data_IF_107757423168
#
_entry.id   IF_107757423168
#
_cell.length_a   1.000
_cell.length_b   1.000
_cell.length_c   1.000
_cell.angle_alpha   90.00
_cell.angle_beta   90.00
_cell.angle_gamma   90.00
#
_symmetry.space_group_name_H-M   'P 1'
#
loop_
_entity.id
_entity.type
_entity.pdbx_description
1 polymer ?
#
# COMPACT_ATOMS: atom_id res chain seq x y z
N UNK A 1 31.62 16.16 -21.76
CA UNK A 1 31.93 14.84 -22.08
C UNK A 1 31.86 14.79 -23.73
N UNK A 2 32.80 14.38 -24.33
CA UNK A 2 32.59 13.84 -25.94
C UNK A 2 32.15 12.36 -25.34
N UNK A 3 31.25 12.02 -26.39
CA UNK A 3 30.69 10.92 -26.71
C UNK A 3 31.72 9.86 -27.03
N UNK A 4 32.02 8.58 -26.55
CA UNK A 4 33.85 7.58 -26.36
C UNK A 4 34.22 7.99 -28.00
N UNK A 5 35.28 8.07 -28.26
CA UNK A 5 36.29 8.81 -29.70
C UNK A 5 36.34 7.45 -30.46
N UNK A 6 36.17 6.32 -30.16
CA UNK A 6 36.07 5.23 -30.53
C UNK A 6 34.33 5.14 -30.83
N UNK A 7 33.24 5.30 -30.35
CA UNK A 7 32.04 5.28 -30.88
C UNK A 7 31.61 6.32 -31.77
N UNK A 8 32.23 7.26 -31.82
CA UNK A 8 32.24 8.40 -33.05
C UNK A 8 32.97 8.26 -34.43
N UNK A 9 33.92 7.41 -34.33
CA UNK A 9 34.72 6.90 -35.25
C UNK A 9 33.84 6.02 -35.97
N UNK A 10 33.36 4.88 -34.93
CA UNK A 10 32.23 3.35 -35.72
C UNK A 10 31.00 4.48 -36.24
N UNK A 11 30.45 5.38 -35.82
CA UNK A 11 29.23 6.15 -36.41
C UNK A 11 29.65 6.38 -37.87
N UNK A 12 31.01 7.57 -37.63
CA UNK A 12 31.47 8.36 -38.68
C UNK A 12 31.40 7.18 -39.76
N UNK A 13 32.53 6.06 -39.94
CA UNK A 13 32.30 4.92 -40.63
C UNK A 13 30.82 4.26 -41.20
N UNK A 14 29.67 3.70 -40.43
CA UNK A 14 28.55 3.10 -40.49
C UNK A 14 28.07 4.22 -41.63
N UNK A 15 28.01 5.38 -41.02
CA UNK A 15 26.67 6.09 -41.81
C UNK A 15 26.89 6.36 -43.10
N UNK A 16 25.70 6.00 -43.98
CA UNK A 16 25.61 6.45 -44.72
C UNK A 16 25.64 7.80 -45.74
N UNK A 17 25.12 8.92 -45.02
CA UNK A 17 24.70 9.98 -44.97
C UNK A 17 25.24 11.11 -44.04
N UNK A 18 25.93 11.84 -44.19
CA UNK A 18 27.19 12.45 -43.31
C UNK A 18 26.57 13.99 -43.83
N UNK A 19 26.33 14.73 -42.75
CA UNK A 19 25.90 16.31 -42.79
C UNK A 19 26.65 17.38 -42.28
N UNK A 20 27.09 18.10 -43.33
CA UNK A 20 28.64 19.40 -42.56
C UNK A 20 27.64 20.68 -42.19
N UNK A 21 26.99 21.56 -41.11
CA UNK A 21 26.76 22.22 -41.14
C UNK A 21 27.62 23.32 -40.86
N UNK A 22 27.46 24.57 -40.42
CA UNK A 22 28.20 25.53 -40.13
C UNK A 22 29.75 25.37 -39.36
N UNK A 23 31.10 25.21 -39.71
CA UNK A 23 31.98 24.65 -38.82
C UNK A 23 33.19 25.77 -39.12
N UNK A 24 33.68 26.18 -37.74
CA UNK A 24 34.69 27.45 -37.73
C UNK A 24 35.93 26.79 -37.16
N UNK A 25 36.06 25.72 -36.16
CA UNK A 25 37.35 25.24 -36.05
C UNK A 25 37.79 24.40 -36.97
N UNK A 26 39.46 24.37 -37.63
CA UNK A 26 40.04 23.42 -38.21
C UNK A 26 40.19 22.26 -37.43
N UNK A 27 39.83 21.70 -36.79
CA UNK A 27 40.10 20.56 -35.65
C UNK A 27 39.86 19.37 -36.40
N UNK A 28 39.04 18.17 -35.50
CA UNK A 28 39.34 16.56 -35.85
C UNK A 28 37.79 16.86 -37.10
N UNK A 29 36.74 17.40 -36.65
CA UNK A 29 35.51 17.69 -37.46
C UNK A 29 35.54 18.18 -38.71
N UNK A 30 36.79 18.63 -38.99
CA UNK A 30 37.17 19.61 -40.12
C UNK A 30 38.41 18.28 -40.96
N UNK A 31 38.94 17.85 -40.52
CA UNK A 31 39.61 16.87 -41.23
C UNK A 31 39.10 15.44 -41.41
N UNK A 32 37.96 15.03 -40.94
CA UNK A 32 36.99 14.39 -41.06
C UNK A 32 36.00 14.39 -42.56
N UNK A 33 35.54 15.34 -42.47
CA UNK A 33 34.68 15.93 -43.64
C UNK A 33 35.66 16.53 -44.87
N UNK A 34 36.97 16.77 -44.47
CA UNK A 34 37.83 16.53 -45.79
C UNK A 34 38.32 15.54 -46.34
N UNK A 35 38.70 14.45 -45.46
CA UNK A 35 38.94 13.10 -45.79
C UNK A 35 38.12 12.49 -46.32
N UNK A 36 36.53 12.76 -45.70
CA UNK A 36 35.56 12.13 -46.45
C UNK A 36 34.87 12.83 -48.08
N UNK A 37 35.35 13.82 -48.08
CA UNK A 37 34.77 14.54 -49.21
C UNK A 37 36.02 14.21 -50.50
N UNK A 38 37.50 13.87 -50.03
CA UNK A 38 38.25 13.82 -50.79
C UNK A 38 39.00 15.35 -51.91
N UNK A 39 39.53 14.60 -52.81
CA UNK A 39 39.92 15.27 -53.79
C UNK A 39 39.50 15.43 -55.29
N UNK A 40 39.22 16.18 -56.70
CA UNK A 40 38.82 16.28 -57.42
C UNK A 40 40.17 17.08 -58.38
N UNK A 41 40.81 15.87 -59.74
CA UNK A 41 41.80 16.06 -60.48
C UNK A 41 40.54 18.19 -61.31
N UNK A 42 41.40 18.80 -61.10
CA UNK A 42 40.89 19.85 -62.17
C UNK A 42 42.22 20.51 -62.98
N UNK A 43 41.84 20.06 -64.24
CA UNK A 43 42.79 20.90 -65.58
C UNK A 43 42.67 22.70 -64.93
N UNK A 44 44.09 23.09 -64.74
CA UNK A 44 44.82 24.31 -64.49
C UNK A 44 45.40 24.65 -65.71
N UNK A 45 45.00 25.71 -66.92
CA UNK A 45 46.05 26.38 -67.42
C UNK A 45 47.23 26.68 -67.04
N UNK A 46 47.96 26.62 -67.52
CA UNK A 46 49.15 26.98 -66.71
C UNK A 46 50.13 28.09 -67.57
N UNK A 47 49.59 29.13 -66.92
CA UNK A 47 50.10 30.69 -67.83
C UNK A 47 49.71 31.37 -69.05
N UNK A 48 49.80 32.55 -69.32
CA UNK A 48 50.39 33.36 -70.07
C UNK A 48 51.82 33.48 -70.18
N UNK A 49 52.66 33.54 -71.09
CA UNK A 49 53.85 34.00 -71.34
C UNK A 49 53.80 35.40 -72.41
N UNK A 50 54.45 36.18 -71.52
CA UNK A 50 54.34 37.35 -72.15
C UNK A 50 55.93 37.80 -72.93
N UNK A 51 56.27 37.54 -74.24
CA UNK A 51 57.31 37.74 -74.64
C UNK A 51 58.04 38.96 -74.72
N UNK A 52 58.97 38.65 -73.88
CA UNK A 52 59.95 39.86 -73.53
C UNK A 52 60.44 40.92 -74.72
N UNK A 53 60.61 40.50 -76.12
CA UNK A 53 61.41 41.02 -77.06
C UNK A 53 60.46 41.60 -77.69
N UNK A 54 59.23 41.72 -77.43
CA UNK A 54 58.29 41.94 -78.41
C UNK A 54 57.77 43.80 -77.75
N UNK A 55 58.10 44.54 -78.83
CA UNK A 55 57.83 46.08 -78.16
C UNK A 55 56.75 46.32 -78.28
N UNK A 56 55.26 45.18 -78.60
CA UNK A 56 53.62 45.42 -78.92
C UNK A 56 53.19 44.46 -77.67
N UNK A 57 53.91 43.84 -76.99
CA UNK A 57 53.10 43.45 -75.74
C UNK A 57 52.20 41.92 -76.27
N UNK A 58 52.77 41.42 -76.62
CA UNK A 58 51.46 39.93 -77.27
C UNK A 58 51.29 38.93 -76.21
N UNK A 59 50.60 38.80 -75.59
CA UNK A 59 50.33 37.64 -74.49
C UNK A 59 49.95 36.63 -75.59
N UNK A 60 50.91 35.49 -75.42
CA UNK A 60 50.79 34.33 -75.70
C UNK A 60 50.30 33.13 -74.69
N UNK A 61 49.03 32.74 -74.83
CA UNK A 61 49.09 31.29 -73.80
C UNK A 61 50.16 30.65 -74.23
N UNK A 62 51.00 30.13 -73.39
CA UNK A 62 51.46 28.94 -73.05
C UNK A 62 50.61 27.68 -73.09
N UNK A 63 50.66 26.38 -73.74
CA UNK A 63 49.79 25.60 -74.51
C UNK A 63 50.30 24.67 -73.36
N UNK A 64 50.40 24.34 -72.19
CA UNK A 64 50.44 23.83 -71.47
C UNK A 64 49.42 23.73 -70.19
N UNK A 65 48.56 22.83 -70.22
CA UNK A 65 47.39 22.31 -69.16
C UNK A 65 47.96 21.17 -68.38
N UNK A 66 47.97 21.67 -66.54
CA UNK A 66 48.44 20.86 -65.87
C UNK A 66 47.67 20.22 -64.95
N UNK A 67 47.22 18.77 -64.62
CA UNK A 67 46.18 18.22 -63.94
C UNK A 67 46.47 18.64 -62.38
N UNK A 68 45.98 19.46 -61.59
CA UNK A 68 46.44 19.57 -60.27
C UNK A 68 45.11 18.62 -59.29
N UNK A 69 45.55 17.78 -58.10
CA UNK A 69 44.35 17.85 -57.40
C UNK A 69 43.96 18.87 -56.51
N UNK A 70 42.91 19.20 -56.34
CA UNK A 70 42.21 20.49 -55.82
C UNK A 70 41.25 19.22 -54.30
N UNK A 71 41.13 19.83 -53.30
CA UNK A 71 39.52 19.46 -52.51
C UNK A 71 38.49 20.08 -53.00
N UNK A 72 37.28 19.23 -52.60
CA UNK A 72 36.42 19.10 -52.94
C UNK A 72 35.26 20.03 -51.86
N UNK A 73 36.03 20.40 -51.05
CA UNK A 73 35.27 21.53 -50.31
C UNK A 73 36.38 22.06 -49.27
N UNK A 74 35.93 23.31 -49.00
CA UNK A 74 36.96 24.57 -48.44
C UNK A 74 36.29 24.83 -46.97
N UNK A 75 37.35 25.62 -45.86
CA UNK A 75 36.63 25.58 -44.52
C UNK A 75 36.30 26.70 -44.83
N UNK A 76 36.36 27.64 -45.73
CA UNK A 76 35.95 28.77 -46.04
C UNK A 76 34.15 28.76 -46.26
N UNK A 77 33.72 27.86 -47.17
CA UNK A 77 32.76 27.57 -47.80
C UNK A 77 32.08 27.08 -46.15
N UNK A 78 32.68 26.45 -45.32
CA UNK A 78 31.66 25.78 -44.04
C UNK A 78 31.49 27.31 -43.63
N UNK A 79 32.69 28.26 -43.08
CA UNK A 79 32.30 29.26 -42.64
C UNK A 79 31.03 29.87 -42.96
N UNK A 80 30.73 30.26 -44.23
CA UNK A 80 30.20 30.94 -44.92
C UNK A 80 28.65 30.81 -44.60
N UNK A 81 28.53 29.11 -44.84
CA UNK A 81 27.06 28.46 -44.39
C UNK A 81 25.98 29.51 -43.60
N UNK A 82 24.85 29.96 -44.71
CA UNK A 82 23.79 30.34 -43.13
C UNK A 82 23.38 29.93 -42.28
N UNK A 83 22.67 30.19 -41.68
CA UNK A 83 21.83 29.58 -40.72
C UNK A 83 20.62 28.17 -41.55
N UNK A 84 20.96 27.06 -41.67
CA UNK A 84 19.91 26.50 -42.16
C UNK A 84 20.77 25.82 -43.40
N UNK A 85 21.72 26.12 -44.15
CA UNK A 85 22.59 25.60 -45.09
C UNK A 85 23.83 24.41 -44.83
N UNK A 86 23.66 23.74 -45.30
CA UNK A 86 24.53 23.01 -45.23
C UNK A 86 24.81 21.78 -46.36
N UNK A 87 26.26 21.27 -46.14
CA UNK A 87 26.82 20.15 -47.51
C UNK A 87 26.52 18.49 -46.48
N UNK A 88 25.60 17.81 -47.95
CA UNK A 88 25.30 16.26 -47.40
C UNK A 88 26.20 15.56 -48.60
N UNK A 89 26.88 15.14 -47.90
CA UNK A 89 28.02 13.77 -48.43
C UNK A 89 27.09 12.69 -48.58
N UNK A 90 26.50 12.42 -49.77
CA UNK A 90 25.55 10.99 -50.05
C UNK A 90 26.69 10.38 -50.73
N UNK A 91 27.13 8.95 -50.67
CA UNK A 91 28.42 8.22 -51.47
C UNK A 91 29.48 9.21 -52.31
N UNK A 92 29.28 9.47 -53.26
CA UNK A 92 30.33 10.40 -53.89
C UNK A 92 30.01 11.53 -54.11
N UNK A 93 28.63 11.67 -54.04
CA UNK A 93 28.38 13.05 -54.64
C UNK A 93 28.24 14.25 -52.82
N UNK A 94 28.76 15.60 -52.97
CA UNK A 94 28.70 16.71 -52.26
C UNK A 94 27.15 17.50 -52.54
N UNK A 95 26.60 18.01 -51.86
CA UNK A 95 25.07 18.37 -52.46
C UNK A 95 24.91 19.76 -51.36
N UNK A 96 25.08 20.66 -51.73
CA UNK A 96 24.52 21.86 -51.02
C UNK A 96 23.50 22.37 -51.06
N UNK A 97 22.73 22.07 -49.91
CA UNK A 97 21.64 21.80 -49.06
C UNK A 97 20.93 23.05 -48.67
N UNK A 98 19.23 23.40 -48.50
CA UNK A 98 18.87 24.39 -47.30
C UNK A 98 17.95 23.58 -46.94
N UNK A 99 17.88 23.22 -45.24
CA UNK A 99 16.91 22.69 -44.31
C UNK A 99 15.87 23.19 -44.32
N UNK A 100 14.56 22.49 -44.26
CA UNK A 100 13.13 22.80 -43.85
C UNK A 100 13.42 23.92 -42.65
N UNK A 101 13.04 25.03 -42.37
CA UNK A 101 12.80 25.56 -41.34
C UNK A 101 11.15 25.49 -41.00
N UNK A 102 11.07 25.03 -40.11
CA UNK A 102 9.61 24.47 -39.53
C UNK A 102 9.51 25.53 -37.83
N UNK A 103 8.77 26.45 -38.06
CA UNK A 103 8.59 27.60 -37.35
C UNK A 103 6.83 27.33 -36.64
N UNK A 104 6.59 26.07 -35.68
CA UNK A 104 5.32 25.89 -35.46
C UNK A 104 5.18 26.72 -34.12
N UNK A 105 3.79 27.36 -34.20
CA UNK A 105 2.77 28.30 -33.57
C UNK A 105 3.35 28.07 -31.95
N UNK A 106 3.21 28.35 -31.16
CA UNK A 106 3.37 28.19 -29.66
C UNK A 106 2.15 27.82 -29.17
N UNK A 107 1.57 26.58 -28.47
CA UNK A 107 0.52 26.20 -27.85
C UNK A 107 0.23 26.98 -26.48
N UNK A 108 -1.06 27.52 -26.16
CA UNK A 108 -0.92 27.75 -24.77
C UNK A 108 -0.55 26.92 -23.39
N UNK A 109 -0.77 25.75 -24.01
CA UNK A 109 -1.36 24.62 -23.20
C UNK A 109 -0.62 23.27 -23.60
N UNK A 110 0.93 22.75 -22.69
CA UNK A 110 0.85 21.34 -23.16
C UNK A 110 0.62 20.18 -22.33
N UNK A 111 -0.21 19.49 -22.60
CA UNK A 111 -1.14 18.22 -21.74
C UNK A 111 -0.19 17.02 -22.24
N UNK A 112 0.62 16.60 -21.34
CA UNK A 112 1.21 15.10 -22.12
C UNK A 112 -0.30 14.27 -21.19
N UNK A 113 -0.02 13.19 -22.27
CA UNK A 113 -1.00 12.02 -22.78
C UNK A 113 -0.64 11.22 -21.38
N UNK A 114 -1.88 11.01 -20.03
CA UNK A 114 -1.41 9.78 -19.12
C UNK A 114 -1.85 8.41 -19.54
N UNK A 115 -1.20 7.57 -19.63
CA UNK A 115 -1.95 6.41 -19.41
C UNK A 115 -1.98 6.06 -18.46
N UNK A 116 -3.04 4.72 -18.53
CA UNK A 116 -3.46 4.15 -17.60
C UNK A 116 -2.47 2.37 -17.05
N UNK A 117 -1.96 2.56 -16.23
CA UNK A 117 -1.10 1.25 -16.10
C UNK A 117 -1.75 -0.30 -15.39
N UNK A 118 -2.46 -0.63 -16.47
CA UNK A 118 -3.05 -2.28 -16.18
C UNK A 118 -2.04 -3.06 -15.90
N UNK A 119 -2.19 -4.06 -14.64
CA UNK A 119 -1.13 -4.87 -14.17
C UNK A 119 -2.48 -6.34 -14.69
N UNK A 120 -1.03 -7.65 -15.12
CA UNK A 120 -1.79 -8.83 -15.29
C UNK A 120 -2.76 -9.06 -13.92
N UNK A 121 -3.57 -9.72 -13.97
CA UNK A 121 -4.75 -10.32 -12.84
C UNK A 121 -3.65 -11.11 -12.25
N UNK A 122 -4.27 -10.89 -10.84
CA UNK A 122 -3.38 -12.18 -10.10
C UNK A 122 -3.65 -13.66 -10.48
N UNK A 123 -2.02 -14.12 -9.98
CA UNK A 123 -2.13 -15.56 -10.79
C UNK A 123 -2.78 -16.83 -9.81
N UNK A 124 -3.06 -16.40 -8.55
CA UNK A 124 -4.04 -16.70 -7.71
C UNK A 124 -5.29 -16.99 -8.17
N UNK A 125 -5.93 -16.33 -8.49
CA UNK A 125 -7.28 -15.65 -9.17
C UNK A 125 -7.34 -16.45 -10.45
N UNK A 126 -5.91 -16.91 -11.35
CA UNK A 126 -5.74 -17.43 -12.91
C UNK A 126 -6.18 -18.73 -12.34
N UNK A 127 -5.26 -19.11 -11.27
CA UNK A 127 -5.68 -20.56 -10.94
C UNK A 127 -6.85 -20.97 -10.30
N UNK A 128 -7.63 -20.26 -9.65
CA UNK A 128 -8.88 -20.53 -8.53
C UNK A 128 -9.29 -20.80 -10.33
N UNK A 129 -9.68 -19.93 -10.99
CA UNK A 129 -10.25 -20.17 -12.20
C UNK A 129 -10.04 -20.83 -13.17
N UNK A 130 -9.17 -21.34 -13.35
CA UNK A 130 -9.25 -22.52 -14.31
C UNK A 130 -9.42 -23.42 -13.43
N UNK A 131 -8.74 -24.05 -12.60
CA UNK A 131 -9.19 -25.17 -11.43
C UNK A 131 -11.10 -25.63 -11.45
N UNK A 132 -11.71 -23.83 -11.92
CA UNK A 132 -13.10 -23.93 -11.31
C UNK A 132 -13.70 -24.42 -13.00
N UNK A 133 -12.69 -24.30 -14.11
CA UNK A 133 -13.45 -24.37 -15.35
C UNK A 133 -13.02 -26.12 -15.75
N UNK A 134 -12.02 -26.44 -15.06
CA UNK A 134 -11.95 -28.13 -15.34
C UNK A 134 -12.78 -28.85 -14.37
N UNK A 135 -12.63 -28.52 -13.60
CA UNK A 135 -13.53 -29.08 -12.35
C UNK A 135 -15.06 -29.25 -13.10
N UNK A 136 -15.62 -27.84 -13.41
CA UNK A 136 -16.73 -27.90 -13.84
C UNK A 136 -17.06 -28.74 -15.64
N UNK A 137 -15.52 -28.58 -16.21
CA UNK A 137 -16.02 -29.88 -17.30
C UNK A 137 -15.87 -30.99 -16.94
N UNK A 138 -15.09 -31.85 -16.10
CA UNK A 138 -15.02 -32.75 -15.79
C UNK A 138 -16.73 -33.13 -15.29
N UNK A 139 -17.40 -31.93 -14.32
CA UNK A 139 -18.50 -33.03 -13.87
C UNK A 139 -19.48 -33.06 -15.24
N UNK A 140 -19.56 -31.92 -16.45
CA UNK A 140 -20.34 -32.26 -17.54
C UNK A 140 -20.09 -33.15 -18.28
N UNK A 141 -18.87 -33.88 -18.27
CA UNK A 141 -18.43 -35.05 -18.86
C UNK A 141 -19.43 -36.24 -18.27
N UNK A 142 -19.18 -36.05 -16.85
CA UNK A 142 -19.47 -37.18 -16.08
C UNK A 142 -21.62 -37.03 -16.00
N UNK A 143 -22.03 -36.64 -17.00
CA UNK A 143 -23.56 -37.22 -16.89
C UNK A 143 -24.37 -36.28 -16.19
N UNK A 144 -25.72 -36.22 -16.62
CA UNK A 144 -26.79 -35.32 -16.23
C UNK A 144 -27.27 -36.03 -14.87
N UNK A 145 -26.62 -36.87 -14.06
CA UNK A 145 -27.28 -36.91 -12.67
C UNK A 145 -25.82 -36.67 -11.44
N UNK A 146 -25.22 -35.47 -11.52
CA UNK A 146 -24.27 -34.59 -10.47
C UNK A 146 -25.44 -33.90 -9.30
N UNK A 147 -26.27 -33.57 -9.86
CA UNK A 147 -27.02 -32.78 -9.08
C UNK A 147 -28.36 -33.55 -8.34
N UNK A 148 -28.83 -34.93 -8.73
CA UNK A 148 -30.11 -35.61 -8.44
C UNK A 148 -29.66 -36.07 -6.92
N UNK A 149 -28.14 -36.55 -7.08
CA UNK A 149 -28.30 -37.13 -5.52
C UNK A 149 -27.22 -36.43 -3.99
N UNK A 150 -28.06 -35.34 -3.63
CA UNK A 150 -27.36 -34.45 -2.87
C UNK A 150 -27.99 -34.90 -1.70
N UNK A 151 -27.31 -35.69 -0.77
CA UNK A 151 -27.41 -35.39 0.72
C UNK A 151 -27.18 -34.24 1.13
N UNK A 152 -28.41 -33.58 1.57
CA UNK A 152 -28.00 -32.42 2.00
C UNK A 152 -27.80 -32.55 3.80
N UNK A 153 -26.93 -31.93 4.68
CA UNK A 153 -26.60 -32.35 5.94
C UNK A 153 -28.51 -31.59 6.79
N UNK A 154 -28.23 -32.33 7.63
CA UNK A 154 -29.49 -31.79 8.60
C UNK A 154 -28.75 -30.28 8.97
N UNK A 155 -29.08 -29.57 8.88
CA UNK A 155 -29.10 -28.00 9.17
C UNK A 155 -30.07 -27.28 9.48
N UNK A 156 -29.38 -25.93 10.16
CA UNK A 156 -30.65 -25.06 10.23
C UNK A 156 -31.78 -24.51 9.41
N UNK A 157 -31.09 -24.78 7.53
CA UNK A 157 -31.66 -24.64 6.44
C UNK A 157 -33.10 -25.56 6.31
N UNK A 158 -32.44 -26.68 6.93
CA UNK A 158 -33.55 -28.07 6.48
C UNK A 158 -34.68 -27.67 7.62
N UNK A 159 -34.16 -27.48 8.92
CA UNK A 159 -35.24 -27.41 10.24
C UNK A 159 -36.12 -25.92 9.74
N UNK A 160 -35.67 -25.02 9.02
CA UNK A 160 -36.70 -24.29 8.68
C UNK A 160 -37.25 -24.53 7.36
N UNK A 161 -36.72 -24.95 6.66
CA UNK A 161 -37.50 -25.66 5.29
C UNK A 161 -38.81 -26.68 5.53
N UNK A 162 -38.46 -27.22 7.02
CA UNK A 162 -39.55 -28.44 7.37
C UNK A 162 -40.89 -27.35 7.90
N UNK A 163 -39.98 -26.34 9.07
CA UNK A 163 -41.18 -25.99 9.63
C UNK A 163 -41.77 -24.64 8.80
N UNK A 164 -41.09 -24.05 7.74
CA UNK A 164 -41.58 -23.57 6.63
C UNK A 164 -43.12 -24.17 5.47
N UNK A 165 -42.74 -26.07 5.55
CA UNK A 165 -44.13 -26.36 4.96
C UNK A 165 -45.22 -26.99 6.11
N UNK A 166 -44.88 -26.95 6.66
CA UNK A 166 -45.27 -27.31 8.30
C UNK A 166 -46.62 -26.27 8.69
N UNK A 167 -46.30 -25.24 8.13
CA UNK A 167 -47.22 -23.66 8.51
C UNK A 167 -48.80 -23.52 7.82
N UNK A 168 -49.47 -23.67 8.21
CA UNK A 168 -50.95 -23.37 7.54
C UNK A 168 -51.31 -21.81 6.43
N UNK A 169 -50.33 -21.04 6.53
CA UNK A 169 -50.61 -19.59 5.83
C UNK A 169 -50.44 -20.02 4.39
N UNK A 170 -51.04 -19.37 3.75
CA UNK A 170 -51.07 -19.40 2.15
C UNK A 170 -50.37 -18.25 1.27
N UNK A 171 -50.07 -17.05 1.96
CA UNK A 171 -49.17 -16.23 1.89
C UNK A 171 -47.66 -16.59 1.95
N UNK A 172 -47.26 -16.79 1.03
CA UNK A 172 -45.53 -17.41 0.96
C UNK A 172 -45.06 -16.10 2.05
N UNK A 173 -45.13 -14.88 2.29
CA UNK A 173 -44.58 -14.24 3.43
C UNK A 173 -44.84 -13.87 4.66
N UNK A 174 -45.78 -14.60 4.80
CA UNK A 174 -46.86 -14.73 6.20
C UNK A 174 -46.02 -16.10 6.66
N UNK A 175 -46.18 -16.82 5.92
CA UNK A 175 -45.64 -18.17 5.86
C UNK A 175 -44.06 -18.67 6.34
N UNK A 176 -43.83 -17.50 5.93
CA UNK A 176 -41.75 -17.63 6.39
C UNK A 176 -41.82 -16.51 7.60
N UNK A 177 -42.62 -15.50 8.06
CA UNK A 177 -42.50 -14.76 8.85
C UNK A 177 -42.88 -15.98 10.16
N UNK A 178 -43.98 -16.79 9.99
CA UNK A 178 -44.27 -17.77 11.35
C UNK A 178 -43.49 -18.89 11.19
N UNK A 179 -42.62 -19.38 10.13
CA UNK A 179 -41.92 -20.51 10.61
C UNK A 179 -40.22 -19.90 11.07
N UNK A 180 -40.53 -18.45 10.97
CA UNK A 180 -38.76 -18.31 11.36
C UNK A 180 -39.11 -17.76 12.69
N UNK A 181 -40.33 -17.48 13.45
CA UNK A 181 -41.03 -17.08 14.54
C UNK A 181 -40.81 -18.52 15.42
N UNK A 182 -41.40 -19.80 14.58
CA UNK A 182 -41.31 -20.75 15.28
C UNK A 182 -39.73 -21.34 15.57
N UNK A 183 -39.11 -21.33 14.39
CA UNK A 183 -37.51 -21.59 14.88
C UNK A 183 -37.29 -20.67 15.45
N UNK A 184 -37.09 -19.81 15.72
CA UNK A 184 -36.86 -18.55 16.66
C UNK A 184 -37.47 -19.38 17.82
N UNK A 185 -38.35 -19.28 18.41
CA UNK A 185 -39.21 -19.92 19.61
C UNK A 185 -38.67 -21.11 20.00
N UNK A 186 -37.99 -22.19 18.99
CA UNK A 186 -37.51 -23.33 19.18
C UNK A 186 -35.84 -23.21 19.78
N UNK A 187 -35.26 -22.54 19.20
CA UNK A 187 -33.97 -22.15 19.81
C UNK A 187 -34.06 -21.71 20.54
N UNK A 188 -35.15 -20.84 21.01
CA UNK A 188 -35.13 -19.95 22.58
C UNK A 188 -36.26 -21.16 23.10
N UNK A 189 -36.35 -22.09 23.32
CA UNK A 189 -36.14 -22.80 24.50
C UNK A 189 -35.31 -22.20 25.31
N UNK A 190 -36.16 -21.16 26.46
CA UNK A 190 -35.09 -20.78 27.67
C UNK A 190 -34.42 -22.13 27.88
N UNK A 191 -32.95 -22.43 27.42
CA UNK A 191 -31.85 -22.55 28.28
C UNK A 191 -31.91 -21.77 29.40
N UNK A 192 -32.44 -22.09 30.51
CA UNK A 192 -33.08 -21.98 32.05
C UNK A 192 -31.75 -21.08 31.36
N UNK A 193 -32.07 -19.76 32.58
CA UNK A 193 -31.36 -18.83 32.84
C UNK A 193 -30.65 -19.57 34.27
N UNK A 194 -29.65 -20.72 34.27
CA UNK A 194 -29.06 -21.10 35.45
C UNK A 194 -28.57 -19.92 35.63
N UNK A 195 -28.75 -19.33 36.41
CA UNK A 195 -28.16 -18.21 37.33
C UNK A 195 -26.78 -19.12 37.63
N UNK A 196 -25.34 -19.17 37.13
CA UNK A 196 -24.51 -19.93 38.08
C UNK A 196 -23.91 -18.78 38.71
N UNK A 197 -24.85 -19.03 39.88
CA UNK A 197 -24.22 -18.40 41.03
C UNK A 197 -22.88 -18.73 41.28
N UNK A 198 -21.84 -18.03 40.88
CA UNK A 198 -20.40 -18.58 42.13
C UNK A 198 -20.62 -18.64 43.16
N UNK A 199 -20.66 -19.56 43.84
CA UNK A 199 -20.49 -19.58 45.23
C UNK A 199 -19.19 -19.47 45.95
N UNK A 200 -18.46 -18.33 45.71
CA UNK A 200 -17.10 -18.26 46.44
C UNK A 200 -16.53 -18.72 47.66
N UNK A 201 -15.71 -18.78 48.34
CA UNK A 201 -15.73 -19.27 49.93
C UNK A 201 -16.09 -18.51 50.97
N UNK A 202 -16.57 -18.46 51.57
CA UNK A 202 -16.86 -17.06 53.00
C UNK A 202 -16.06 -16.34 52.83
N UNK A 203 -16.01 -14.78 52.77
CA UNK A 203 -15.43 -13.75 52.98
C UNK A 203 -13.93 -13.86 51.40
N UNK A 204 -15.06 -14.69 50.57
CA UNK A 204 -14.04 -14.14 49.08
C UNK A 204 -15.33 -13.36 48.28
N UNK A 205 -14.83 -12.29 47.48
CA UNK A 205 -15.99 -11.57 46.13
C UNK A 205 -15.22 -11.44 45.06
N UNK A 206 -15.68 -12.12 43.79
CA UNK A 206 -15.16 -11.59 42.77
C UNK A 206 -16.40 -10.88 42.17
N UNK A 207 -16.39 -9.87 40.47
CA UNK A 207 -16.96 -9.62 39.90
C UNK A 207 -18.65 -10.11 39.77
N UNK A 208 -18.54 -11.64 39.83
CA UNK A 208 -19.72 -12.11 39.89
C UNK A 208 -20.29 -12.78 40.84
N UNK A 209 -19.92 -12.55 42.12
CA UNK A 209 -19.92 -13.15 43.11
C UNK A 209 -21.17 -12.35 44.32
N UNK A 210 -22.13 -13.00 44.32
CA UNK A 210 -23.55 -12.45 45.12
C UNK A 210 -22.70 -11.39 46.43
N UNK A 211 -23.50 -10.35 46.45
CA UNK A 211 -22.97 -9.88 48.20
C UNK A 211 -23.62 -10.07 49.18
N UNK A 212 -22.53 -10.75 50.04
CA UNK A 212 -22.66 -11.63 51.57
C UNK A 212 -22.72 -10.41 52.51
N UNK A 213 -24.00 -10.09 52.74
CA UNK A 213 -24.17 -8.97 53.80
C UNK A 213 -24.00 -9.49 55.48
N UNK A 214 -23.33 -8.69 56.20
CA UNK A 214 -23.28 -9.37 57.65
C UNK A 214 -24.37 -8.72 58.35
N UNK A 215 -24.65 -9.40 59.70
CA UNK A 215 -26.71 -9.04 59.96
C UNK A 215 -25.54 -7.32 60.34
N UNK A 216 -24.62 -6.95 60.71
CA UNK A 216 -24.40 -5.62 61.31
C UNK A 216 -24.29 -4.89 59.78
N UNK A 217 -23.71 -5.28 58.39
CA UNK A 217 -23.76 -4.35 57.31
C UNK A 217 -25.40 -4.07 56.83
N UNK A 218 -26.33 -4.96 57.26
CA UNK A 218 -28.08 -4.98 57.12
C UNK A 218 -28.49 -3.52 57.75
N UNK A 219 -27.78 -3.44 58.73
CA UNK A 219 -28.64 -2.40 59.61
C UNK A 219 -27.77 -1.22 59.02
N UNK A 220 -26.96 -1.16 58.39
CA UNK A 220 -25.98 0.20 57.64
C UNK A 220 -26.05 0.39 56.49
N UNK A 221 -26.49 -0.43 55.55
CA UNK A 221 -26.63 -0.45 54.28
C UNK A 221 -28.13 0.55 53.64
N UNK A 222 -28.20 1.84 53.03
CA UNK A 222 -28.82 2.36 52.87
C UNK A 222 -29.66 2.34 51.14
N UNK A 223 -29.83 1.33 51.52
CA UNK A 223 -31.08 0.55 50.02
C UNK A 223 -31.81 0.65 49.88
N UNK A 224 -32.86 0.79 49.17
CA UNK A 224 -34.37 1.11 48.72
C UNK A 224 -34.71 -0.20 48.64
N UNK A 225 -33.99 -1.09 48.12
CA UNK A 225 -33.93 -2.69 47.92
C UNK A 225 -32.98 -3.45 48.19
N UNK A 226 -32.99 -3.82 48.91
CA UNK A 226 -31.63 -4.97 49.65
C UNK A 226 -31.21 -6.05 48.57
N UNK A 227 -31.95 -6.48 48.16
CA UNK A 227 -32.03 -7.83 47.63
C UNK A 227 -31.83 -8.01 45.99
N UNK A 228 -32.33 -6.61 45.49
CA UNK A 228 -31.80 -6.11 44.04
C UNK A 228 -30.15 -5.52 44.17
N UNK A 229 -29.91 -4.83 45.48
CA UNK A 229 -28.27 -4.41 45.47
C UNK A 229 -27.46 -5.41 45.77
N UNK A 230 -28.27 -6.84 46.53
CA UNK A 230 -27.43 -7.62 46.78
C UNK A 230 -26.79 -8.82 45.38
N UNK A 231 -27.59 -8.48 44.59
CA UNK A 231 -26.89 -8.72 43.20
C UNK A 231 -25.92 -8.68 42.89
N UNK A 232 -25.01 -10.06 42.02
CA UNK A 232 -23.79 -9.62 41.30
C UNK A 232 -23.61 -8.56 40.67
N UNK A 233 -22.62 -7.37 40.81
CA UNK A 233 -22.10 -6.32 39.64
C UNK A 233 -22.59 -6.81 37.88
N UNK A 234 -21.91 -8.42 38.03
CA UNK A 234 -21.70 -8.77 36.99
C UNK A 234 -22.73 -9.92 36.46
N UNK A 235 -23.49 -10.48 35.85
CA UNK A 235 -24.48 -11.75 35.53
C UNK A 235 -22.93 -12.61 34.38
N UNK A 236 -22.73 -13.38 35.21
CA UNK A 236 -21.30 -13.97 34.41
C UNK A 236 -21.49 -14.77 32.80
N UNK A 237 -23.27 -15.58 32.96
CA UNK A 237 -23.85 -15.97 31.57
C UNK A 237 -24.07 -14.83 30.56
N UNK A 238 -24.64 -14.07 31.18
CA UNK A 238 -25.42 -12.79 30.02
C UNK A 238 -23.90 -11.96 29.96
N UNK A 239 -23.21 -11.76 30.47
CA UNK A 239 -21.65 -11.22 29.64
C UNK A 239 -21.39 -11.59 29.49
N UNK A 240 -20.92 -13.32 29.09
CA UNK A 240 -20.05 -14.14 28.18
C UNK A 240 -20.82 -13.81 26.52
N UNK A 241 -22.25 -14.32 26.79
CA UNK A 241 -22.91 -14.29 26.10
C UNK A 241 -23.05 -12.80 24.95
N UNK A 242 -23.53 -12.32 25.43
CA UNK A 242 -22.38 -10.11 25.27
C UNK A 242 -21.91 -10.07 24.27
N UNK A 243 -20.51 -10.69 25.76
CA UNK A 243 -19.19 -10.32 24.53
C UNK A 243 -19.05 -11.46 23.02
N UNK A 244 -19.89 -12.66 23.49
CA UNK A 244 -19.38 -13.59 22.40
C UNK A 244 -20.78 -12.83 21.15
N UNK A 245 -21.73 -12.33 20.79
CA UNK A 245 -22.66 -11.53 20.83
C UNK A 245 -21.11 -10.23 19.66
N UNK A 246 -20.76 -9.56 20.18
CA UNK A 246 -20.14 -8.29 20.04
C UNK A 246 -19.10 -8.86 19.28
N UNK A 247 -18.30 -10.19 19.50
CA UNK A 247 -17.18 -10.85 18.43
C UNK A 247 -18.08 -11.45 17.42
N UNK A 248 -18.97 -11.47 17.32
CA UNK A 248 -19.41 -11.73 15.89
C UNK A 248 -19.60 -10.61 15.28
N UNK A 249 -20.20 -9.74 15.57
CA UNK A 249 -20.40 -8.37 14.75
C UNK A 249 -19.63 -7.83 14.56
N UNK A 250 -18.25 -8.20 15.14
CA UNK A 250 -17.00 -8.04 14.39
C UNK A 250 -16.20 -9.12 13.26
N UNK A 251 -16.75 -9.80 13.12
CA UNK A 251 -16.24 -10.78 12.02
C UNK A 251 -15.55 -12.02 12.26
N UNK A 252 -15.46 -12.24 13.14
CA UNK A 252 -14.84 -13.31 14.38
C UNK A 252 -15.41 -14.93 14.28
N UNK A 253 -14.83 -15.52 13.77
CA UNK A 253 -15.34 -16.59 13.42
C UNK A 253 -15.89 -17.36 15.02
N UNK A 254 -16.89 -18.40 14.82
CA UNK A 254 -17.66 -18.88 15.83
C UNK A 254 -17.11 -19.51 17.01
N UNK A 255 -16.39 -20.58 16.47
CA UNK A 255 -15.50 -21.52 17.32
C UNK A 255 -14.11 -20.76 18.34
N UNK A 256 -13.73 -19.52 17.82
CA UNK A 256 -13.19 -18.37 18.08
C UNK A 256 -13.82 -17.70 19.43
N UNK A 257 -14.64 -17.37 19.00
CA UNK A 257 -15.45 -16.13 19.79
C UNK A 257 -15.74 -16.76 21.14
N UNK A 258 -16.28 -17.98 21.16
CA UNK A 258 -16.58 -18.51 22.58
C UNK A 258 -15.48 -18.61 23.26
N UNK A 259 -14.58 -18.97 22.69
CA UNK A 259 -13.19 -19.75 23.88
C UNK A 259 -12.87 -18.01 24.68
N UNK A 260 -12.75 -17.01 23.30
CA UNK A 260 -12.17 -15.41 24.09
C UNK A 260 -13.08 -14.85 25.07
N UNK A 261 -14.53 -14.81 24.81
CA UNK A 261 -15.36 -14.99 25.78
C UNK A 261 -14.89 -15.55 27.22
N UNK A 262 -14.90 -16.85 26.93
CA UNK A 262 -14.64 -17.44 28.13
C UNK A 262 -13.15 -17.61 28.89
N UNK A 263 -12.16 -16.93 28.05
CA UNK A 263 -10.96 -16.35 28.83
C UNK A 263 -10.76 -14.98 29.86
N UNK A 264 -11.72 -14.02 28.76
CA UNK A 264 -12.50 -12.71 29.28
C UNK A 264 -13.05 -13.28 30.69
N UNK A 265 -13.74 -13.84 30.79
CA UNK A 265 -14.53 -14.11 32.10
C UNK A 265 -13.61 -14.21 33.17
N UNK A 266 -12.63 -15.40 33.27
CA UNK A 266 -11.47 -16.12 34.02
C UNK A 266 -10.63 -14.41 33.90
N UNK A 267 -10.52 -14.09 32.77
CA UNK A 267 -9.74 -12.65 33.70
C UNK A 267 -10.51 -11.89 34.29
N UNK A 268 -11.40 -11.67 34.20
CA UNK A 268 -12.06 -11.05 34.88
C UNK A 268 -12.55 -11.33 36.56
N UNK A 269 -12.99 -12.65 36.80
CA UNK A 269 -12.62 -13.33 38.04
C UNK A 269 -11.35 -13.08 38.53
N UNK A 270 -10.25 -13.15 37.74
CA UNK A 270 -8.72 -13.04 38.56
C UNK A 270 -8.32 -11.88 39.03
N UNK A 271 -8.59 -11.10 37.83
CA UNK A 271 -8.16 -9.35 38.22
C UNK A 271 -9.15 -9.21 39.65
N UNK A 272 -10.23 -9.50 40.00
CA UNK A 272 -11.76 -8.79 40.83
C UNK A 272 -11.89 -9.81 41.66
N UNK A 273 -10.92 -10.83 42.17
CA UNK A 273 -10.85 -11.56 43.52
C UNK A 273 -10.07 -10.81 44.71
N UNK A 274 -11.09 -10.63 45.58
CA UNK A 274 -10.83 -9.80 46.92
C UNK A 274 -11.23 -10.82 47.96
N UNK A 275 -10.21 -10.76 49.22
CA UNK A 275 -9.24 -9.72 49.26
C UNK A 275 -7.70 -10.66 48.94
N UNK A 276 -6.79 -10.40 48.95
CA UNK A 276 -5.69 -11.40 48.77
C UNK A 276 -4.90 -11.97 49.36
N UNK A 277 -4.65 -13.33 49.24
CA UNK A 277 -4.03 -13.94 50.37
C UNK A 277 -2.72 -13.33 50.99
N UNK A 278 -2.79 -12.76 52.41
CA UNK A 278 -1.49 -11.77 53.29
C UNK A 278 -0.75 -13.29 53.67
N UNK A 279 0.38 -13.20 53.50
CA UNK A 279 0.58 -14.09 54.25
C UNK A 279 1.25 -14.09 55.98
N UNK A 280 0.99 -12.80 56.42
CA UNK A 280 1.33 -12.14 57.31
C UNK A 280 0.19 -11.33 58.20
N UNK A 281 -0.85 -11.25 58.34
CA UNK A 281 -1.54 -10.83 59.51
C UNK A 281 -0.80 -10.01 60.40
N UNK A 282 -0.68 -8.83 60.75
CA UNK A 282 0.00 -7.93 61.67
C UNK A 282 -1.33 -8.48 62.74
N UNK A 283 -0.48 -8.47 64.25
CA UNK A 283 -1.49 -8.53 65.35
C UNK A 283 -2.47 -7.06 65.66
N UNK A 284 -3.09 -7.48 66.04
CA UNK A 284 -4.11 -6.35 66.95
C UNK A 284 -3.51 -5.12 67.91
N UNK A 285 -2.54 -5.87 68.67
CA UNK A 285 -1.68 -5.21 69.46
C UNK A 285 -1.03 -4.17 68.63
N UNK A 286 -0.06 -4.81 68.06
CA UNK A 286 1.04 -4.27 67.27
C UNK A 286 0.45 -3.33 66.25
N UNK A 287 -0.61 -3.35 66.09
CA UNK A 287 -1.36 -2.42 64.98
C UNK A 287 -1.56 -1.06 65.82
N UNK A 288 -2.00 -1.29 66.70
CA UNK A 288 -2.41 -0.12 68.37
C UNK A 288 -1.08 0.59 68.25
N UNK A 289 -0.26 -0.23 68.50
CA UNK A 289 1.27 0.40 68.92
C UNK A 289 1.71 1.37 67.90
N UNK A 290 1.82 0.92 66.62
CA UNK A 290 1.90 1.78 65.13
C UNK A 290 0.96 3.04 65.10
N UNK A 291 -0.34 2.41 65.37
CA UNK A 291 -1.12 3.87 65.44
C UNK A 291 -0.92 5.25 66.14
N UNK A 292 -0.80 4.47 67.82
CA UNK A 292 -0.22 5.28 68.43
C UNK A 292 1.36 5.64 68.41
N UNK A 293 2.26 5.47 68.09
CA UNK A 293 3.38 5.99 67.43
C UNK A 293 2.93 6.95 66.60
N UNK A 294 2.54 6.52 65.28
CA UNK A 294 2.27 7.40 64.18
C UNK A 294 1.58 9.05 65.13
N UNK A 295 0.03 8.64 65.62
CA UNK A 295 -0.31 9.90 66.89
C UNK A 295 0.39 10.38 67.87
N UNK A 296 1.23 9.77 68.39
CA UNK A 296 2.63 10.75 69.31
C UNK A 296 3.60 11.18 68.60
N UNK A 297 3.74 11.14 67.24
CA UNK A 297 4.63 11.65 66.29
C UNK A 297 4.10 12.80 65.30
N UNK A 298 2.67 12.62 65.17
CA UNK A 298 1.79 13.91 64.71
C UNK A 298 1.74 14.88 65.88
N UNK A 299 1.48 14.42 67.30
CA UNK A 299 1.49 15.36 68.13
C UNK A 299 3.06 16.35 68.56
N UNK A 300 4.13 15.16 68.49
CA UNK A 300 5.33 16.14 68.76
C UNK A 300 5.69 16.92 67.58
N UNK A 301 5.67 16.66 66.55
CA UNK A 301 5.66 17.58 65.34
C UNK A 301 4.63 18.87 65.68
N UNK A 302 3.78 18.58 66.02
CA UNK A 302 2.67 20.31 66.31
C UNK A 302 2.88 20.68 67.37
N UNK A 303 4.00 20.43 68.34
CA UNK A 303 4.66 20.56 69.78
C UNK A 303 5.41 21.82 69.19
N UNK A 304 6.45 21.03 68.40
CA UNK A 304 7.64 21.79 68.00
C UNK A 304 7.24 22.73 66.98
N UNK A 305 6.76 22.84 66.13
CA UNK A 305 5.81 24.27 65.52
C UNK A 305 5.07 24.97 65.91
N UNK A 306 4.48 24.45 67.17
CA UNK A 306 3.94 25.66 68.14
C UNK A 306 5.21 26.33 68.94
N UNK A 307 6.36 25.76 69.48
CA UNK A 307 7.62 26.24 69.97
C UNK A 307 7.95 26.84 69.61
N UNK A 308 8.07 26.87 68.16
CA UNK A 308 8.96 27.84 66.91
C UNK A 308 7.87 29.04 67.02
N UNK A 309 6.64 28.63 66.72
CA UNK A 309 6.01 30.00 67.09
C UNK A 309 5.95 30.79 67.95
N UNK A 310 5.96 30.09 69.60
CA UNK A 310 5.98 30.98 70.48
C UNK A 310 7.21 31.77 70.70
N UNK A 311 8.38 31.16 70.14
CA UNK A 311 9.78 31.50 70.39
C UNK A 311 10.17 33.12 69.50
N UNK A 312 9.37 33.43 68.85
CA UNK A 312 8.83 34.76 67.77
C UNK A 312 8.45 35.69 67.86
#
# INVERSE_FOLDING_TARGET
QKASKEEAASIGANTNIKICMKLEDPAETWEFFLKTAGESYVAHASGFQADAQSLSGRYADSRSAQIEKRARIDLLDLKEQAPGEYHIFFKSRIVRAKTFFANPRPVKELRLNQFVKVDAPADAILRSLVTGFESFKKILQGGTGVFSDIELPEDDAKNIAKLFVEQPEDMPLEKGISALLEYREKLLEPAAVVEDITELPAGQIDIFAVLQLSDYLKNIVLADNIEQFSQPLLVKNSTRDSITRIEHILGKARRDTRGIASDLIKDMQAATNYPPVVEKASGSNELVDVVDSLIASIVLKNKDVSEEAASS
#
